data_IF_761070353282
#
_entry.id   IF_761070353282
#
_cell.length_a   1.000
_cell.length_b   1.000
_cell.length_c   1.000
_cell.angle_alpha   90.00
_cell.angle_beta   90.00
_cell.angle_gamma   90.00
#
_symmetry.space_group_name_H-M   'P 1'
#
loop_
_entity.id
_entity.type
_entity.pdbx_description
1 polymer ?
#
# COMPACT_ATOMS: atom_id res chain seq x y z
N UNK A 1 0.44 -1.00 1.70
CA UNK A 1 2.80 -0.32 1.50
C UNK A 1 2.59 -0.52 0.28
N UNK A 2 2.80 0.49 -0.70
CA UNK A 2 3.52 0.70 -2.25
C UNK A 2 4.13 1.65 -2.06
N UNK A 3 5.22 1.41 -2.48
CA UNK A 3 6.60 1.76 -3.12
C UNK A 3 7.26 2.26 -1.40
N UNK A 4 7.07 1.36 -0.66
CA UNK A 4 7.73 1.78 1.05
C UNK A 4 6.71 3.04 2.03
N UNK A 5 5.46 3.25 1.12
CA UNK A 5 4.74 4.60 2.31
C UNK A 5 4.07 3.86 3.38
N UNK A 6 4.30 4.51 4.16
CA UNK A 6 3.88 4.05 5.60
C UNK A 6 4.13 2.27 5.88
N UNK A 7 5.18 2.24 5.60
CA UNK A 7 6.22 0.83 6.63
C UNK A 7 6.03 1.62 7.84
N UNK A 8 6.36 2.49 8.45
CA UNK A 8 6.64 3.00 9.47
C UNK A 8 5.22 2.89 10.20
N UNK A 9 3.97 2.64 10.11
CA UNK A 9 2.75 2.47 10.61
C UNK A 9 2.25 0.93 10.95
N UNK A 10 3.40 -0.24 10.00
CA UNK A 10 3.74 -1.18 10.58
C UNK A 10 4.65 -1.81 11.15
N UNK A 11 5.55 -1.14 11.54
CA UNK A 11 6.99 -1.19 12.07
C UNK A 11 6.84 -0.79 13.45
N UNK A 12 6.82 -1.41 14.80
CA UNK A 12 6.83 -0.80 16.00
C UNK A 12 8.40 -0.05 16.18
N UNK A 13 7.97 1.49 16.33
CA UNK A 13 8.93 2.30 16.52
C UNK A 13 9.61 2.95 18.19
N UNK A 14 10.29 2.75 18.64
CA UNK A 14 10.45 3.56 19.55
C UNK A 14 10.53 4.86 19.95
N UNK A 15 9.38 5.69 19.26
CA UNK A 15 9.31 7.26 19.37
C UNK A 15 8.42 7.21 20.25
N UNK A 16 7.62 8.63 20.54
CA UNK A 16 6.80 9.60 21.05
C UNK A 16 5.26 9.09 20.57
N UNK A 17 4.89 8.65 19.02
CA UNK A 17 3.79 8.06 18.55
C UNK A 17 3.60 6.50 18.40
N UNK A 18 4.19 6.03 18.80
CA UNK A 18 3.80 4.04 19.11
C UNK A 18 3.02 4.10 20.32
N UNK A 19 3.51 4.43 21.61
CA UNK A 19 2.04 4.55 22.17
C UNK A 19 0.83 4.55 21.83
N UNK A 20 0.67 5.85 21.08
CA UNK A 20 -0.73 6.12 20.46
C UNK A 20 -1.07 5.13 19.19
N UNK A 21 0.10 4.49 18.62
CA UNK A 21 -0.23 3.49 17.33
C UNK A 21 -0.78 2.58 18.08
N UNK A 22 -0.16 1.64 18.66
CA UNK A 22 -0.60 0.42 19.86
C UNK A 22 -1.71 1.07 20.57
N UNK A 23 -1.94 2.16 21.27
CA UNK A 23 -3.14 2.26 21.97
C UNK A 23 -4.81 1.68 21.79
N UNK A 24 -5.62 0.87 22.42
CA UNK A 24 -6.60 0.37 22.00
C UNK A 24 -7.32 1.44 21.62
N UNK A 25 -7.38 2.90 21.51
CA UNK A 25 -8.39 4.21 20.91
C UNK A 25 -7.87 4.04 19.36
N UNK A 26 -7.09 3.86 18.62
CA UNK A 26 -6.35 3.64 17.30
C UNK A 26 -6.82 2.05 17.01
N UNK A 27 -7.72 2.58 15.58
CA UNK A 27 -7.71 1.29 15.32
C UNK A 27 -6.97 1.09 13.41
N UNK A 28 -6.29 0.24 13.11
CA UNK A 28 -6.34 0.29 11.81
C UNK A 28 -6.95 -0.75 10.77
N UNK A 29 -7.55 -0.20 10.32
CA UNK A 29 -8.86 -0.65 9.24
C UNK A 29 -7.62 -1.14 7.67
N UNK A 30 -7.93 -2.22 7.49
CA UNK A 30 -7.96 -2.87 5.81
C UNK A 30 -8.62 -3.53 4.90
N UNK A 31 -9.51 -3.09 4.04
CA UNK A 31 -10.22 -3.80 2.95
C UNK A 31 -9.20 -5.01 2.41
N UNK A 32 -10.05 -6.06 2.65
CA UNK A 32 -9.96 -7.08 1.89
C UNK A 32 -10.61 -7.77 0.41
N UNK A 33 -10.54 -7.28 -0.74
CA UNK A 33 -11.41 -7.40 -2.14
C UNK A 33 -12.07 -8.74 -2.06
N UNK A 34 -13.01 -9.21 -2.47
CA UNK A 34 -12.99 -10.62 -2.70
C UNK A 34 -12.12 -11.06 -4.18
N UNK A 35 -12.22 -11.87 -4.48
CA UNK A 35 -11.47 -12.52 -5.98
C UNK A 35 -12.51 -12.39 -7.42
N UNK A 36 -13.79 -11.47 -6.93
CA UNK A 36 -14.51 -11.39 -8.30
C UNK A 36 -14.14 -9.97 -8.06
N UNK A 37 -14.33 -9.09 -7.18
CA UNK A 37 -14.27 -8.02 -6.94
C UNK A 37 -12.79 -7.17 -7.49
N UNK A 38 -11.72 -8.02 -6.90
CA UNK A 38 -10.62 -7.97 -7.45
C UNK A 38 -10.34 -7.85 -9.20
N UNK A 39 -10.58 -8.85 -9.77
CA UNK A 39 -10.86 -8.95 -11.08
C UNK A 39 -11.55 -8.11 -12.18
N UNK A 40 -12.43 -6.98 -11.44
CA UNK A 40 -13.48 -6.13 -11.68
C UNK A 40 -12.88 -4.99 -11.46
N UNK A 41 -12.15 -4.69 -10.47
CA UNK A 41 -11.35 -3.41 -10.60
C UNK A 41 -10.10 -3.42 -11.29
N UNK A 42 -9.69 -4.47 -11.18
CA UNK A 42 -8.49 -4.65 -12.33
C UNK A 42 -8.86 -4.49 -14.06
N UNK A 43 -9.96 -4.90 -14.21
CA UNK A 43 -10.34 -4.84 -15.34
C UNK A 43 -11.00 -3.47 -15.79
N UNK A 44 -11.49 -2.46 -14.95
CA UNK A 44 -11.88 -1.39 -14.79
C UNK A 44 -10.73 -0.34 -14.76
N UNK A 45 -9.55 -0.65 -14.11
CA UNK A 45 -7.67 -0.08 -13.99
C UNK A 45 -7.48 -0.01 -15.42
N UNK A 46 -7.77 -1.30 -16.20
CA UNK A 46 -6.69 -1.63 -17.63
C UNK A 46 -7.86 -0.43 -18.68
N UNK A 47 -9.51 -0.43 -18.97
CA UNK A 47 -10.08 0.03 -19.34
C UNK A 47 -9.76 1.77 -19.59
N UNK A 48 -9.83 1.88 -17.81
CA UNK A 48 -9.47 3.57 -17.94
C UNK A 48 -8.48 4.50 -17.72
N UNK A 49 -7.16 3.28 -17.92
CA UNK A 49 -5.60 3.82 -18.30
C UNK A 49 -5.62 3.48 -19.69
N UNK A 50 -6.32 2.60 -20.58
CA UNK A 50 -6.58 2.98 -21.91
C UNK A 50 -7.41 3.87 -22.91
N UNK A 51 -7.92 4.36 -22.02
CA UNK A 51 -9.40 5.30 -22.44
C UNK A 51 -9.18 6.34 -21.23
N UNK A 52 -8.61 7.12 -20.69
CA UNK A 52 -8.46 8.35 -19.70
C UNK A 52 -9.98 9.37 -19.99
N UNK A 53 -11.03 9.20 -18.85
CA UNK A 53 -11.95 10.42 -18.75
C UNK A 53 -10.97 11.75 -18.34
N UNK A 54 -10.39 11.95 -17.49
CA UNK A 54 -9.84 12.82 -16.71
C UNK A 54 -8.19 12.52 -17.04
N UNK A 55 -7.59 13.69 -17.09
CA UNK A 55 -5.93 13.67 -17.52
C UNK A 55 -5.24 13.23 -16.08
N UNK A 56 -6.00 12.97 -14.75
CA UNK A 56 -5.40 12.61 -13.85
C UNK A 56 -5.30 10.73 -13.72
N UNK A 57 -6.27 10.38 -14.60
CA UNK A 57 -6.37 9.05 -14.93
C UNK A 57 -5.22 8.52 -15.35
N UNK A 58 -4.51 9.41 -16.37
CA UNK A 58 -3.13 8.36 -17.04
C UNK A 58 -1.96 9.13 -16.06
N UNK A 59 -2.39 9.80 -14.96
CA UNK A 59 -1.25 9.54 -13.66
C UNK A 59 -1.52 8.50 -12.64
N UNK A 60 -2.48 7.87 -12.81
CA UNK A 60 -2.76 6.09 -12.20
C UNK A 60 -1.78 5.77 -12.29
N UNK A 61 -1.86 4.56 -11.12
CA UNK A 61 -0.76 3.57 -11.21
C UNK A 61 -1.14 2.12 -12.54
N UNK A 62 -0.24 2.21 -13.41
CA UNK A 62 -0.69 1.17 -14.72
C UNK A 62 -0.88 -0.31 -13.87
N UNK A 63 -1.57 -0.79 -14.80
CA UNK A 63 -2.17 -2.49 -14.59
C UNK A 63 -0.88 -3.33 -13.69
N UNK A 64 0.15 -3.04 -14.45
CA UNK A 64 1.66 -3.45 -14.42
C UNK A 64 1.86 -3.49 -13.25
N UNK A 65 1.68 -2.30 -12.81
CA UNK A 65 2.75 -1.78 -11.49
C UNK A 65 0.92 -2.66 -10.22
N UNK A 66 -0.04 -2.93 -10.53
CA UNK A 66 -1.28 -3.39 -9.96
C UNK A 66 -0.36 -5.31 -9.09
N UNK A 67 -0.06 -5.53 -10.97
CA UNK A 67 0.36 -7.15 -10.77
C UNK A 67 1.68 -7.10 -10.02
N UNK A 68 2.55 -6.08 -10.22
CA UNK A 68 3.91 -6.39 -9.28
C UNK A 68 3.85 -6.32 -8.27
N UNK A 69 2.70 -5.39 -7.26
CA UNK A 69 2.41 -5.56 -5.96
C UNK A 69 1.70 -6.50 -5.65
N UNK A 70 0.93 -7.23 -6.25
CA UNK A 70 0.40 -8.44 -6.03
C UNK A 70 1.83 -9.71 -6.07
N UNK A 71 2.74 -9.88 -6.97
CA UNK A 71 3.81 -10.49 -6.78
C UNK A 71 4.72 -10.56 -6.01
N UNK A 72 5.05 -9.52 -5.34
CA UNK A 72 6.25 -8.62 -4.08
C UNK A 72 5.29 -9.45 -2.99
N UNK A 73 3.89 -8.61 -2.82
CA UNK A 73 3.19 -9.47 -1.48
C UNK A 73 3.18 -11.72 -1.56
N UNK A 74 3.47 -12.00 -2.67
CA UNK A 74 3.52 -13.57 -2.50
C UNK A 74 4.65 -14.05 -2.25
N UNK A 75 5.43 -13.02 -3.07
CA UNK A 75 7.06 -13.79 -2.62
C UNK A 75 7.55 -13.01 -1.41
N UNK A 76 6.81 -12.16 -0.43
CA UNK A 76 7.11 -11.70 0.86
C UNK A 76 7.13 -12.48 1.79
N UNK A 77 5.47 -13.03 1.08
CA UNK A 77 4.65 -13.85 2.33
C UNK A 77 5.37 -15.28 2.22
N UNK A 78 6.15 -15.66 1.51
CA UNK A 78 6.39 -16.77 1.45
C UNK A 78 8.08 -16.90 2.21
N UNK A 79 8.99 -15.71 1.45
CA UNK A 79 9.93 -15.63 2.18
C UNK A 79 9.65 -15.41 4.12
N UNK A 80 8.54 -14.93 4.52
CA UNK A 80 8.01 -14.96 5.84
C UNK A 80 7.41 -16.59 6.75
N UNK A 81 7.39 -17.23 5.44
CA UNK A 81 6.56 -18.72 5.68
C UNK A 81 5.52 -18.49 5.90
N UNK A 82 4.48 -17.49 5.44
CA UNK A 82 3.19 -17.66 5.41
C UNK A 82 2.24 -18.29 4.46
N UNK A 83 2.71 -18.57 3.59
CA UNK A 83 2.48 -19.48 2.24
C UNK A 83 3.45 -20.17 2.06
N UNK A 84 3.23 -21.35 1.52
CA UNK A 84 4.23 -22.21 0.62
C UNK A 84 4.89 -21.75 -0.82
N UNK A 85 6.32 -21.97 -1.15
CA UNK A 85 6.47 -21.57 -1.86
C UNK A 85 6.14 -21.79 -3.60
N UNK A 86 4.79 -22.55 -3.92
CA UNK A 86 4.48 -23.39 -4.76
C UNK A 86 3.38 -22.03 -4.87
N UNK A 87 2.74 -21.16 -3.78
CA UNK A 87 1.63 -20.26 -3.91
C UNK A 87 2.18 -19.00 -3.86
N UNK A 88 4.02 -18.80 -4.10
CA UNK A 88 4.53 -17.25 -4.45
C UNK A 88 4.16 -17.20 -5.83
N UNK A 89 2.72 -17.49 -6.68
CA UNK A 89 2.76 -17.38 -7.98
C UNK A 89 1.49 -17.23 -8.17
N UNK A 90 1.15 -17.92 -7.48
CA UNK A 90 -0.66 -17.87 -7.42
C UNK A 90 -1.26 -16.25 -8.20
N UNK A 91 -2.51 -16.21 -8.63
CA UNK A 91 -3.25 -15.34 -8.83
C UNK A 91 -4.03 -14.54 -7.41
N UNK A 92 -4.80 -13.79 -7.81
CA UNK A 92 -5.14 -13.35 -6.42
C UNK A 92 -5.96 -13.59 -5.33
N UNK A 93 -5.45 -13.78 -4.57
CA UNK A 93 -6.18 -15.09 -3.58
C UNK A 93 -5.99 -14.16 -1.69
N UNK A 94 -7.62 -14.30 -1.50
CA UNK A 94 -7.81 -13.59 -0.66
C UNK A 94 -7.31 -13.70 0.50
N UNK A 95 -6.99 -15.08 0.90
CA UNK A 95 -6.56 -15.58 2.03
C UNK A 95 -4.99 -15.23 1.85
N UNK A 96 -4.35 -15.45 1.27
CA UNK A 96 -2.90 -14.93 0.95
C UNK A 96 -2.94 -13.57 1.49
N UNK A 97 -3.34 -12.61 0.89
CA UNK A 97 -3.74 -10.73 0.86
C UNK A 97 -3.86 -10.72 2.69
N UNK A 98 -4.45 -11.61 3.01
CA UNK A 98 -5.16 -11.59 4.71
C UNK A 98 -4.18 -11.75 5.67
N UNK A 99 -3.43 -13.29 5.44
CA UNK A 99 -1.97 -13.74 6.14
C UNK A 99 -1.07 -12.40 6.24
N UNK A 100 -0.41 -12.23 5.26
CA UNK A 100 0.19 -10.88 4.89
C UNK A 100 -0.07 -10.06 5.73
N UNK A 101 -0.90 -9.32 5.21
CA UNK A 101 -1.35 -8.11 6.69
C UNK A 101 -1.54 -8.28 7.65
N UNK A 102 -2.14 -9.25 8.07
CA UNK A 102 -2.33 -9.64 9.58
C UNK A 102 -0.33 -9.90 10.30
N UNK A 103 0.01 -10.77 9.95
CA UNK A 103 1.76 -10.43 10.05
C UNK A 103 1.72 -9.03 9.79
N UNK A 104 1.60 -8.30 9.39
CA UNK A 104 2.42 -6.36 8.88
C UNK A 104 2.29 -6.10 9.92
N UNK A 105 0.33 -6.22 10.29
CA UNK A 105 -0.19 -5.51 11.47
C UNK A 105 -0.04 -6.03 12.76
N UNK A 106 0.88 -7.13 12.77
CA UNK A 106 0.44 -7.90 14.38
C UNK A 106 0.87 -7.26 15.53
N UNK A 107 1.33 -5.77 15.29
CA UNK A 107 1.72 -5.48 16.30
C UNK A 107 0.51 -3.89 16.48
N UNK A 108 -0.31 -3.87 15.77
CA UNK A 108 -1.57 -2.92 15.83
C UNK A 108 -2.47 -3.56 16.12
N UNK A 109 -3.78 -2.64 16.52
CA UNK A 109 -5.17 -3.10 16.89
C UNK A 109 -5.82 -3.19 15.12
N UNK A 110 -5.75 -4.32 14.52
CA UNK A 110 -6.49 -4.25 13.04
C UNK A 110 -7.71 -4.37 13.34
N UNK A 111 -8.65 -4.20 12.39
CA UNK A 111 -9.52 -4.63 11.40
C UNK A 111 -9.85 -5.21 10.94
N UNK A 112 -9.98 -6.15 10.22
CA UNK A 112 -9.69 -7.11 8.67
C UNK A 112 -11.95 -6.22 8.02
N UNK A 113 -11.92 -5.50 7.17
CA UNK A 113 -12.79 -5.39 6.34
C UNK A 113 -13.01 -5.86 4.64
N UNK A 114 -13.92 -6.90 4.88
CA UNK A 114 -14.43 -7.85 3.78
C UNK A 114 -14.92 -6.85 3.06
N UNK A 115 -14.59 -6.79 1.63
CA UNK A 115 -15.19 -5.66 0.92
C UNK A 115 -15.81 -6.95 -0.45
N UNK A 116 -16.90 -6.79 -1.25
CA UNK A 116 -17.41 -7.72 -2.25
C UNK A 116 -18.16 -6.85 -3.29
N UNK A 117 -18.61 -5.41 -3.36
CA UNK A 117 -19.62 -4.63 -3.77
C UNK A 117 -18.80 -3.46 -4.28
N UNK A 118 -19.43 -3.60 -5.81
CA UNK A 118 -19.21 -2.34 -6.21
C UNK A 118 -20.07 -0.99 -6.42
N UNK A 119 -19.99 -0.03 -6.36
CA UNK A 119 -21.10 0.69 -6.46
C UNK A 119 -21.01 1.12 -7.47
N UNK A 120 -22.35 1.62 -8.25
CA UNK A 120 -21.62 2.06 -9.66
C UNK A 120 -21.58 3.64 -9.66
N UNK A 121 -20.85 4.46 -10.39
CA UNK A 121 -20.19 5.83 -10.50
C UNK A 121 -20.61 6.30 -11.97
N UNK A 122 -20.61 7.15 -12.01
CA UNK A 122 -20.84 8.30 -13.06
C UNK A 122 -19.49 9.04 -12.92
N UNK A 123 -18.69 9.28 -14.16
CA UNK A 123 -17.87 10.19 -14.51
C UNK A 123 -16.34 9.62 -13.58
N UNK A 124 -15.59 10.60 -13.94
CA UNK A 124 -13.90 10.19 -13.07
C UNK A 124 -14.13 9.81 -11.26
N UNK A 125 -13.38 9.50 -10.98
CA UNK A 125 -12.85 9.42 -9.44
C UNK A 125 -12.34 10.58 -9.50
N UNK A 126 -11.80 11.40 -10.35
CA UNK A 126 -10.90 12.88 -10.23
C UNK A 126 -11.72 14.26 -10.48
N UNK A 127 -12.99 13.41 -10.73
CA UNK A 127 -14.15 14.88 -10.87
C UNK A 127 -15.08 15.05 -9.08
N UNK A 128 -13.50 15.81 -8.01
CA UNK A 128 -14.56 16.09 -7.28
C UNK A 128 -15.11 17.49 -7.16
N UNK A 129 -16.60 17.84 -7.10
CA UNK A 129 -17.05 19.30 -6.79
C UNK A 129 -16.55 19.78 -5.50
N UNK A 130 -15.49 20.26 -5.51
CA UNK A 130 -14.55 20.51 -4.11
C UNK A 130 -13.38 21.43 -4.20
N UNK A 131 -13.56 22.19 -3.76
CA UNK A 131 -11.68 23.19 -3.86
C UNK A 131 -10.63 22.13 -3.75
N UNK A 132 -10.43 21.66 -4.10
CA UNK A 132 -8.85 20.96 -3.99
C UNK A 132 -7.74 21.99 -3.89
N UNK A 133 -7.21 21.75 -2.60
CA UNK A 133 -5.78 22.30 -2.07
C UNK A 133 -4.83 21.14 -2.39
N UNK A 134 -4.11 21.62 -3.15
CA UNK A 134 -2.55 20.66 -3.40
C UNK A 134 -2.03 21.35 -2.78
N UNK A 135 -1.10 19.90 -1.81
CA UNK A 135 -0.10 20.28 -0.95
C UNK A 135 1.35 19.91 -1.93
N UNK A 136 2.39 20.89 -2.25
CA UNK A 136 3.32 20.47 -2.88
C UNK A 136 4.59 20.68 -1.65
N UNK A 137 5.57 20.53 -1.61
CA UNK A 137 7.11 20.41 -0.97
C UNK A 137 7.35 21.70 -1.84
N UNK A 138 8.43 22.69 -1.44
CA UNK A 138 8.92 23.51 -2.28
C UNK A 138 10.23 22.61 -2.53
N UNK A 139 11.09 23.13 -3.32
CA UNK A 139 12.30 22.53 -3.34
C UNK A 139 13.59 22.64 -2.34
N UNK A 140 13.58 23.90 -1.35
CA UNK A 140 13.94 24.28 -0.11
C UNK A 140 13.14 22.91 1.30
N UNK A 141 12.58 22.33 1.36
CA UNK A 141 11.95 21.48 1.99
C UNK A 141 12.39 20.33 1.34
N UNK A 142 12.48 20.05 0.31
CA UNK A 142 12.85 18.69 -0.51
C UNK A 142 14.46 19.12 -0.40
N UNK A 143 15.09 19.78 -0.29
CA UNK A 143 16.47 20.03 0.11
C UNK A 143 16.60 19.59 1.36
N UNK A 144 16.09 20.11 2.46
CA UNK A 144 16.71 20.30 3.85
C UNK A 144 16.22 18.25 4.24
N UNK A 145 14.78 18.00 3.81
CA UNK A 145 14.97 16.50 3.87
C UNK A 145 15.89 15.59 3.46
N UNK A 146 16.43 15.93 2.32
CA UNK A 146 17.47 14.57 1.62
C UNK A 146 18.81 15.08 2.38
N UNK A 147 19.06 16.37 2.78
CA UNK A 147 20.09 16.37 3.88
C UNK A 147 20.05 15.85 4.43
N UNK A 148 18.96 15.40 5.77
CA UNK A 148 18.78 15.20 7.05
C UNK A 148 18.90 13.26 7.06
N UNK A 149 18.13 13.01 5.79
CA UNK A 149 18.15 11.87 5.34
C UNK A 149 19.67 11.04 4.72
N UNK A 150 20.50 11.89 3.74
CA UNK A 150 21.98 11.56 3.87
C UNK A 150 23.03 11.80 5.34
N UNK A 151 22.70 12.41 5.86
CA UNK A 151 23.30 12.85 7.48
C UNK A 151 23.21 11.57 8.45
N UNK A 152 21.66 11.02 8.18
CA UNK A 152 21.17 9.73 9.08
C UNK A 152 21.64 8.57 8.71
N UNK A 153 21.43 7.91 7.39
CA UNK A 153 21.86 6.91 6.78
C UNK A 153 22.69 6.67 5.82
N UNK A 154 23.85 5.66 5.75
CA UNK A 154 24.14 5.41 4.46
C UNK A 154 23.29 4.70 3.31
N UNK A 155 23.82 4.70 2.21
CA UNK A 155 22.67 4.11 1.04
C UNK A 155 22.75 2.66 1.24
N UNK A 156 23.37 2.33 1.52
CA UNK A 156 23.72 0.60 1.90
C UNK A 156 22.30 0.37 3.19
N UNK A 157 22.12 1.58 4.37
CA UNK A 157 21.33 1.10 5.21
C UNK A 157 20.52 1.23 4.98
N UNK A 158 20.06 2.47 4.42
CA UNK A 158 18.75 2.55 3.59
C UNK A 158 18.33 1.93 2.88
N UNK A 159 18.91 1.61 1.49
CA UNK A 159 18.56 0.33 1.16
C UNK A 159 18.17 -0.51 1.75
N UNK A 160 18.86 -1.23 2.73
CA UNK A 160 18.41 -2.63 3.56
C UNK A 160 16.98 -2.07 4.17
N UNK A 161 16.54 -0.98 4.32
CA UNK A 161 15.61 -0.99 5.15
C UNK A 161 14.23 -0.54 4.29
N UNK A 162 14.71 -0.16 2.86
CA UNK A 162 13.79 -0.14 2.18
C UNK A 162 13.27 -1.58 1.57
N UNK A 163 14.34 -2.28 1.36
CA UNK A 163 14.39 -4.30 1.44
C UNK A 163 13.65 -4.66 1.98
N UNK A 164 13.57 -4.79 3.30
CA UNK A 164 12.86 -5.80 4.14
C UNK A 164 11.73 -4.76 5.05
N UNK A 165 11.42 -3.71 4.55
CA UNK A 165 10.29 -2.67 4.82
C UNK A 165 8.91 -4.21 5.70
N UNK A 166 8.98 -5.35 5.34
CA UNK A 166 7.91 -6.00 6.09
C UNK A 166 8.27 -7.07 6.83
N UNK A 167 9.42 -7.09 7.31
CA UNK A 167 9.99 -7.83 8.75
C UNK A 167 9.65 -7.26 9.77
N UNK A 168 8.56 -7.50 10.67
CA UNK A 168 7.94 -7.06 11.80
C UNK A 168 7.81 -7.89 12.97
#
# INVERSE_FOLDING_TARGET
>A
IIGNRFSEFIQAQPDQVEPALASEETTFIYPVPTKSLRANLEAIRRSTFANPKHPDEARDAPPSTMELAWRLTCAKAAELGLISEADSHSPYEEMIYVRFFEHLLRHRNAIRIGVDTIYSNAGSAHDLDANVLELSASPDEVRCVIAEVEAAFTVEEATRDVENWYRV
#
